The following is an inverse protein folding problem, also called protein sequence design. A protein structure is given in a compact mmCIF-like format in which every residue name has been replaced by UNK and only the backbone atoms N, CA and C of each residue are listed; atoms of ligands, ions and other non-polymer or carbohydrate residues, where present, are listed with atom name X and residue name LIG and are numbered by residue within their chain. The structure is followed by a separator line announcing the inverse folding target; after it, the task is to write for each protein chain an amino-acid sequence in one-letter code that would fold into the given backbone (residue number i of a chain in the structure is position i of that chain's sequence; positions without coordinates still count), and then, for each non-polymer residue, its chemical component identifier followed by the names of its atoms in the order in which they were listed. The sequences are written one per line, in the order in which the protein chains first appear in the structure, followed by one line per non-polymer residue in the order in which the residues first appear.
data_IF_206398402098
#
_entry.id   IF_206398402098
#
_cell.length_a   1.000
_cell.length_b   1.000
_cell.length_c   1.000
_cell.angle_alpha   90.00
_cell.angle_beta   90.00
_cell.angle_gamma   90.00
#
_symmetry.space_group_name_H-M   'P 1'
#
loop_
_entity.id
_entity.type
_entity.pdbx_description
1 polymer ?
#
# COMPACT_ATOMS: atom_id res chain seq x y z
N UNK A 1 -41.34 -30.04 35.30
CA UNK A 1 -42.09 -30.07 33.94
C UNK A 1 -42.13 -28.54 32.93
N UNK A 2 -41.39 -28.46 32.31
CA UNK A 2 -41.25 -27.34 31.91
C UNK A 2 -42.12 -26.40 31.41
N UNK A 3 -41.91 -25.02 31.20
CA UNK A 3 -42.88 -23.97 30.33
C UNK A 3 -41.73 -23.15 29.55
N UNK A 4 -41.95 -24.23 28.13
CA UNK A 4 -41.07 -23.60 27.51
C UNK A 4 -41.87 -22.18 26.71
N UNK A 5 -40.83 -20.70 27.19
CA UNK A 5 -41.18 -19.74 26.89
C UNK A 5 -40.24 -19.54 25.11
N UNK A 6 -41.36 -19.46 24.27
CA UNK A 6 -40.73 -19.18 23.15
C UNK A 6 -40.45 -17.73 22.55
N UNK A 7 -39.15 -17.21 22.39
CA UNK A 7 -38.97 -16.43 22.08
C UNK A 7 -39.31 -15.61 20.58
N UNK A 8 -39.90 -14.80 20.39
CA UNK A 8 -40.39 -13.89 19.32
C UNK A 8 -38.91 -13.30 18.49
N UNK A 9 -39.22 -13.35 17.01
CA UNK A 9 -38.32 -13.44 15.94
C UNK A 9 -38.06 -11.58 16.43
N UNK A 10 -36.82 -10.96 16.25
CA UNK A 10 -36.63 -9.55 16.55
C UNK A 10 -37.37 -8.79 15.60
N UNK A 11 -38.08 -7.55 15.72
CA UNK A 11 -38.84 -6.77 14.92
C UNK A 11 -37.93 -6.48 13.96
N UNK A 12 -38.75 -5.87 12.49
CA UNK A 12 -37.76 -5.44 11.19
C UNK A 12 -37.32 -4.03 11.48
N UNK A 13 -37.45 -3.43 12.32
CA UNK A 13 -36.43 -2.32 12.88
C UNK A 13 -35.73 -2.54 13.92
N UNK A 14 -34.70 -3.26 14.20
CA UNK A 14 -34.01 -3.17 15.39
C UNK A 14 -32.67 -3.00 14.62
N UNK A 15 -31.81 -1.72 14.16
CA UNK A 15 -30.83 -1.08 13.83
C UNK A 15 -29.71 -2.13 14.38
N UNK A 16 -29.33 -2.91 13.56
CA UNK A 16 -28.20 -3.46 14.05
C UNK A 16 -27.36 -2.80 14.16
N UNK A 17 -26.55 -2.39 15.23
CA UNK A 17 -25.51 -1.30 15.97
C UNK A 17 -24.39 -2.22 15.05
N UNK A 18 -24.20 -2.29 13.55
CA UNK A 18 -22.82 -3.04 13.58
C UNK A 18 -21.76 -1.64 14.28
N UNK A 19 -20.87 -2.17 15.03
CA UNK A 19 -19.94 -1.43 15.48
C UNK A 19 -19.07 -0.94 14.08
N UNK A 20 -19.46 0.16 13.96
CA UNK A 20 -18.60 0.66 12.65
C UNK A 20 -17.10 0.83 13.02
N UNK A 21 -16.35 -0.24 12.80
CA UNK A 21 -15.04 -0.28 13.10
C UNK A 21 -14.55 0.82 13.01
N UNK A 22 -14.22 1.70 13.95
CA UNK A 22 -13.75 3.23 14.26
C UNK A 22 -12.51 3.28 13.04
N UNK A 23 -12.29 3.05 11.92
CA UNK A 23 -11.08 3.07 11.30
C UNK A 23 -10.42 4.72 11.59
N UNK A 24 -9.58 4.82 12.10
CA UNK A 24 -8.24 5.70 12.19
C UNK A 24 -8.21 6.25 11.15
N UNK A 25 -8.83 7.31 9.94
CA UNK A 25 -8.94 8.09 8.80
C UNK A 25 -7.58 8.29 8.85
N UNK A 26 -6.74 7.85 8.44
CA UNK A 26 -5.33 8.20 8.18
C UNK A 26 -5.16 9.27 7.14
N UNK A 27 -4.66 10.33 6.98
CA UNK A 27 -4.25 10.90 5.84
C UNK A 27 -3.36 10.48 4.28
N UNK A 28 -4.65 10.87 3.20
CA UNK A 28 -3.59 10.09 2.24
C UNK A 28 -3.32 11.73 1.51
N UNK A 29 -2.38 11.58 0.50
CA UNK A 29 -1.57 12.27 -0.27
C UNK A 29 -1.73 12.09 -1.60
N UNK A 30 -1.53 13.08 -1.84
CA UNK A 30 -1.26 12.77 -3.73
C UNK A 30 0.01 13.28 -3.89
N UNK A 31 0.76 12.47 -4.51
CA UNK A 31 2.46 13.22 -4.60
C UNK A 31 2.37 13.07 -5.90
N UNK A 32 3.30 14.24 -6.84
CA UNK A 32 3.93 14.22 -8.12
C UNK A 32 4.95 15.20 -7.61
N UNK A 33 5.82 15.80 -6.50
CA UNK A 33 6.97 16.11 -6.57
C UNK A 33 7.87 15.04 -5.23
N UNK A 34 9.05 15.07 -5.26
CA UNK A 34 9.51 14.27 -4.18
C UNK A 34 9.51 14.67 -2.86
N UNK A 35 9.84 16.05 -2.80
CA UNK A 35 9.58 16.70 -1.56
C UNK A 35 8.42 16.77 -0.96
N UNK A 36 7.53 15.92 -1.15
CA UNK A 36 6.09 15.57 -1.02
C UNK A 36 6.21 14.09 -0.02
N UNK A 37 7.44 13.49 -0.05
CA UNK A 37 7.42 12.35 0.56
C UNK A 37 8.46 12.41 2.01
N UNK A 38 8.03 11.34 2.75
CA UNK A 38 8.91 11.41 4.00
C UNK A 38 10.02 11.06 3.71
N UNK A 39 11.28 12.70 4.42
CA UNK A 39 12.72 12.41 4.67
C UNK A 39 13.29 10.54 4.54
N UNK A 40 12.57 10.13 5.50
CA UNK A 40 13.08 9.25 6.02
C UNK A 40 12.93 7.56 4.60
N UNK A 41 11.88 7.75 4.11
CA UNK A 41 11.83 7.23 3.03
C UNK A 41 13.05 7.62 1.92
N UNK A 42 13.01 8.64 1.45
CA UNK A 42 13.63 9.28 0.64
C UNK A 42 15.42 8.77 0.78
N UNK A 43 15.29 9.29 1.82
CA UNK A 43 16.78 8.60 2.80
C UNK A 43 16.63 7.43 3.80
N UNK A 44 17.28 5.95 3.26
CA UNK A 44 17.03 5.09 4.11
C UNK A 44 17.93 4.52 4.91
N UNK A 45 17.81 4.75 5.70
CA UNK A 45 19.26 4.67 7.03
C UNK A 45 18.88 3.07 7.67
N UNK A 46 20.59 3.11 8.49
CA UNK A 46 20.47 1.46 8.71
C UNK A 46 19.43 2.44 10.34
N UNK A 47 19.68 3.17 10.85
CA UNK A 47 19.50 3.68 12.44
C UNK A 47 18.15 3.37 12.67
N UNK A 48 17.23 3.64 11.62
CA UNK A 48 15.63 3.69 11.16
C UNK A 48 15.30 2.64 10.26
N UNK A 49 14.25 1.90 11.08
CA UNK A 49 13.81 0.64 10.45
C UNK A 49 12.22 1.03 9.82
N UNK A 50 12.09 1.05 8.75
CA UNK A 50 10.62 1.56 7.98
C UNK A 50 9.86 0.25 7.86
N UNK A 51 8.32 0.28 8.36
CA UNK A 51 7.90 -1.08 7.45
C UNK A 51 7.08 -0.07 6.38
N UNK A 52 6.42 -0.53 5.25
CA UNK A 52 5.60 0.53 4.26
C UNK A 52 4.96 -0.78 4.04
N UNK A 53 3.14 -0.80 3.42
CA UNK A 53 2.75 -1.24 2.40
C UNK A 53 3.38 -1.02 1.15
N UNK A 54 3.72 -1.39 0.14
CA UNK A 54 3.45 -1.21 -1.27
C UNK A 54 2.61 -1.61 -2.05
N UNK A 55 2.25 -1.01 -3.37
CA UNK A 55 1.47 -1.39 -4.28
C UNK A 55 1.81 -0.46 -5.86
N UNK A 56 1.13 -1.12 -7.07
CA UNK A 56 1.36 -0.33 -8.11
C UNK A 56 0.50 -0.78 -9.25
N UNK A 57 0.02 0.63 -10.19
CA UNK A 57 -1.11 0.36 -10.75
C UNK A 57 -0.46 0.79 -12.55
N UNK A 58 -0.30 0.37 -13.16
CA UNK A 58 -0.12 1.18 -14.82
C UNK A 58 -0.93 0.42 -16.08
N UNK A 59 -0.28 0.48 -17.27
CA UNK A 59 -0.85 0.06 -18.04
C UNK A 59 -0.25 -1.14 -18.72
N UNK A 60 -0.06 -2.23 -19.69
CA UNK A 60 0.56 -2.94 -20.06
C UNK A 60 1.95 -3.66 -18.99
N UNK A 61 2.01 -3.46 -18.09
CA UNK A 61 3.03 -3.15 -16.51
C UNK A 61 4.29 -4.44 -16.80
N UNK A 62 4.40 -5.25 -17.85
CA UNK A 62 5.45 -5.68 -18.58
C UNK A 62 6.73 -5.02 -19.01
N UNK A 63 7.48 -5.51 -19.97
CA UNK A 63 8.70 -4.75 -20.06
C UNK A 63 8.58 -3.63 -21.24
N UNK A 64 7.23 -2.97 -21.56
CA UNK A 64 7.31 -2.10 -22.52
C UNK A 64 5.63 -1.42 -22.03
N UNK A 65 5.31 -1.60 -20.59
CA UNK A 65 4.42 -0.99 -19.83
C UNK A 65 4.74 0.63 -19.35
N UNK A 66 3.12 1.22 -18.73
CA UNK A 66 3.67 2.67 -18.06
C UNK A 66 3.51 2.15 -16.66
N UNK A 67 4.04 2.61 -15.72
CA UNK A 67 3.83 2.84 -14.37
C UNK A 67 2.82 4.43 -14.04
N UNK A 68 1.40 4.65 -13.55
CA UNK A 68 0.60 5.18 -13.31
C UNK A 68 0.53 5.98 -12.11
N UNK A 69 0.94 4.42 -11.46
CA UNK A 69 0.49 4.83 -9.52
C UNK A 69 1.29 4.07 -8.87
N UNK A 70 1.80 4.59 -7.68
CA UNK A 70 2.33 3.90 -7.07
C UNK A 70 1.48 4.10 -5.45
N UNK A 71 1.34 3.16 -4.62
CA UNK A 71 0.07 3.54 -3.00
C UNK A 71 1.43 3.00 -2.23
N UNK A 72 1.92 4.22 -1.10
CA UNK A 72 2.42 3.73 -0.15
C UNK A 72 1.72 4.28 0.74
N UNK A 73 1.83 2.78 1.90
CA UNK A 73 0.85 3.11 2.99
C UNK A 73 1.89 3.12 4.58
N UNK A 74 2.37 3.81 5.29
CA UNK A 74 3.10 4.02 6.31
C UNK A 74 1.68 4.21 7.22
N UNK A 75 2.24 3.95 8.79
CA UNK A 75 1.61 3.69 10.20
C UNK A 75 0.63 4.97 9.93
N UNK A 76 1.28 6.41 9.93
CA UNK A 76 0.30 7.37 10.04
C UNK A 76 -0.22 8.01 9.04
N UNK A 77 -0.12 7.88 7.41
CA UNK A 77 -0.56 8.11 6.21
C UNK A 77 -0.15 7.50 4.70
N UNK A 78 -1.09 7.50 4.20
CA UNK A 78 -0.95 6.81 2.67
C UNK A 78 -0.90 7.94 1.95
N UNK A 79 0.64 7.61 1.06
CA UNK A 79 0.86 8.34 -0.67
C UNK A 79 0.56 7.35 -1.76
N UNK A 80 -0.39 8.32 -2.01
CA UNK A 80 -0.53 8.13 -3.56
C UNK A 80 0.57 8.49 -4.89
N UNK A 81 1.48 8.36 -5.50
CA UNK A 81 2.69 8.52 -6.44
C UNK A 81 1.71 8.62 -7.57
N UNK A 82 1.50 9.86 -8.09
CA UNK A 82 1.02 9.87 -9.48
C UNK A 82 2.73 9.82 -10.72
N UNK A 83 2.49 9.03 -10.98
CA UNK A 83 3.96 8.87 -11.99
C UNK A 83 3.91 9.42 -13.24
N UNK A 84 2.36 9.88 -13.81
CA UNK A 84 1.69 9.95 -14.93
C UNK A 84 2.13 11.80 -15.04
N UNK A 85 1.68 12.38 -13.80
CA UNK A 85 2.15 13.69 -13.45
C UNK A 85 3.22 13.99 -12.87
N UNK A 86 3.75 13.48 -11.87
CA UNK A 86 5.54 13.64 -11.28
C UNK A 86 6.55 12.82 -12.72
N UNK A 87 5.91 12.15 -13.06
CA UNK A 87 6.89 11.71 -14.12
C UNK A 87 8.13 10.92 -13.60
N UNK A 88 9.09 10.68 -14.33
CA UNK A 88 10.42 9.95 -14.03
C UNK A 88 10.95 10.54 -13.09
N UNK A 89 11.01 12.35 -12.44
CA UNK A 89 11.51 12.60 -11.25
C UNK A 89 11.29 11.61 -9.82
N UNK A 90 9.69 11.97 -9.81
CA UNK A 90 9.26 10.85 -8.44
C UNK A 90 9.10 9.49 -8.47
N UNK A 91 9.47 9.15 -9.51
CA UNK A 91 9.33 7.17 -9.38
C UNK A 91 10.87 7.36 -9.26
N UNK A 92 12.68 7.96 -9.44
CA UNK A 92 13.27 7.61 -9.47
C UNK A 92 13.61 7.78 -7.79
N UNK A 93 13.09 8.86 -7.50
CA UNK A 93 13.28 9.44 -5.49
C UNK A 93 12.69 8.45 -5.02
N UNK A 94 11.91 7.45 -5.38
CA UNK A 94 11.30 6.23 -4.54
C UNK A 94 12.20 5.04 -4.31
N UNK A 95 13.31 4.90 -5.80
CA UNK A 95 14.21 4.22 -5.50
C UNK A 95 15.06 3.43 -4.80
N UNK A 96 15.81 4.90 -3.98
CA UNK A 96 16.76 4.60 -2.72
C UNK A 96 15.83 3.58 -1.76
N UNK A 97 14.30 4.12 -1.47
CA UNK A 97 13.60 3.26 -0.24
C UNK A 97 13.09 2.26 -1.12
N UNK A 98 12.60 2.29 -2.00
CA UNK A 98 12.37 0.61 -2.43
C UNK A 98 13.18 -1.06 -2.63
N UNK A 99 14.87 -0.06 -3.18
CA UNK A 99 15.68 -1.16 -3.11
C UNK A 99 16.57 -1.56 -1.91
N UNK A 100 15.95 -0.48 -0.88
CA UNK A 100 16.83 -0.60 0.51
C UNK A 100 16.55 -1.72 1.39
N UNK A 101 17.98 -2.26 2.29
CA UNK A 101 17.49 -3.33 2.85
C UNK A 101 17.35 -2.54 4.27
N UNK A 102 17.11 -1.53 4.50
CA UNK A 102 16.48 -0.88 5.80
C UNK A 102 14.68 -0.34 5.61
N UNK A 103 14.18 -1.00 4.98
CA UNK A 103 12.94 -0.50 4.81
C UNK A 103 12.25 -1.82 4.41
N UNK A 104 11.68 -2.71 5.27
CA UNK A 104 10.55 -3.46 4.84
C UNK A 104 9.17 -2.89 3.85
N UNK A 105 9.19 -3.73 2.77
CA UNK A 105 8.22 -3.50 1.86
C UNK A 105 6.69 -4.61 2.17
N UNK A 106 5.51 -4.44 2.30
CA UNK A 106 4.57 -5.46 2.62
C UNK A 106 3.50 -5.61 1.77
N UNK A 107 3.57 -6.73 0.46
CA UNK A 107 2.80 -6.45 -0.92
C UNK A 107 2.28 -7.65 -0.42
N UNK A 108 0.77 -7.56 -1.03
CA UNK A 108 -0.52 -8.25 -1.32
C UNK A 108 -0.52 -8.67 -2.31
N UNK A 109 -0.68 -9.99 -2.51
CA UNK A 109 -1.43 -11.14 -3.94
C UNK A 109 -0.36 -10.76 -5.07
N UNK A 110 1.12 -11.00 -4.95
CA UNK A 110 2.33 -10.84 -6.01
C UNK A 110 2.21 -11.95 -7.41
N UNK A 111 1.31 -11.98 -7.59
CA UNK A 111 1.57 -13.23 -8.73
C UNK A 111 1.39 -12.73 -10.25
N UNK A 112 0.63 -11.15 -10.38
CA UNK A 112 0.58 -10.38 -11.87
C UNK A 112 1.80 -9.95 -12.23
N UNK A 113 2.06 -9.27 -10.61
CA UNK A 113 3.34 -7.84 -10.75
C UNK A 113 4.32 -8.20 -11.19
N UNK A 114 4.91 -10.04 -11.00
CA UNK A 114 5.86 -10.89 -11.31
C UNK A 114 6.49 -10.46 -12.48
N UNK A 115 5.63 -10.28 -13.51
CA UNK A 115 5.85 -10.24 -15.32
C UNK A 115 6.10 -8.92 -15.46
N UNK A 116 5.87 -7.81 -14.92
CA UNK A 116 5.93 -6.13 -15.20
C UNK A 116 7.53 -5.73 -15.56
N UNK A 117 8.10 -7.10 -13.93
CA UNK A 117 9.31 -5.88 -13.74
C UNK A 117 10.45 -6.59 -14.78
N UNK A 118 10.48 -7.02 -16.15
CA UNK A 118 11.73 -6.88 -17.01
C UNK A 118 12.40 -5.89 -17.13
N UNK A 119 11.58 -4.51 -16.98
CA UNK A 119 12.23 -3.50 -17.25
C UNK A 119 12.49 -2.65 -15.56
N UNK A 120 12.32 -3.44 -14.48
CA UNK A 120 12.94 -3.32 -13.18
C UNK A 120 13.75 -4.03 -12.45
N UNK A 121 14.50 -4.34 -12.42
CA UNK A 121 14.93 -6.40 -12.16
C UNK A 121 15.23 -5.84 -10.30
N UNK A 122 14.17 -5.16 -9.68
CA UNK A 122 14.15 -5.61 -7.93
C UNK A 122 12.88 -4.99 -7.43
N UNK A 123 12.57 -5.36 -7.79
CA UNK A 123 10.99 -5.61 -6.91
C UNK A 123 10.90 -7.32 -5.86
N UNK A 124 12.32 -7.69 -6.40
CA UNK A 124 12.43 -9.05 -6.24
C UNK A 124 12.84 -9.76 -4.82
N UNK A 125 12.35 -8.93 -3.99
CA UNK A 125 12.68 -9.06 -2.57
C UNK A 125 11.66 -8.48 -2.09
N UNK A 126 10.47 -9.28 -2.02
CA UNK A 126 8.91 -8.99 -1.16
C UNK A 126 8.31 -10.36 -0.84
N UNK A 127 8.84 -11.63 -1.62
CA UNK A 127 8.62 -12.46 -1.42
C UNK A 127 9.91 -14.09 -0.49
N UNK A 128 10.54 -13.23 -0.09
CA UNK A 128 11.96 -14.10 0.63
C UNK A 128 11.99 -15.13 0.27
N UNK A 129 13.08 -15.73 -0.64
CA UNK A 129 13.47 -16.69 -0.97
C UNK A 129 14.80 -16.21 -2.18
N UNK A 130 15.88 -16.06 -1.81
CA UNK A 130 17.51 -16.30 -2.92
C UNK A 130 17.12 -15.66 -3.71
#
# INVERSE_FOLDING_TARGET
MASTQQTLPPDPGEKIQGEEAQFSTVPIHVVTNPSELPVEFLEPSAETQLVIGFDCEGVDLCRHGTLCIMQLAFPDAIYLVDAVQGGEAVVQACKPALESNYITKVIHDCKRDSIVFSVWHKVAQCCGYT
#
